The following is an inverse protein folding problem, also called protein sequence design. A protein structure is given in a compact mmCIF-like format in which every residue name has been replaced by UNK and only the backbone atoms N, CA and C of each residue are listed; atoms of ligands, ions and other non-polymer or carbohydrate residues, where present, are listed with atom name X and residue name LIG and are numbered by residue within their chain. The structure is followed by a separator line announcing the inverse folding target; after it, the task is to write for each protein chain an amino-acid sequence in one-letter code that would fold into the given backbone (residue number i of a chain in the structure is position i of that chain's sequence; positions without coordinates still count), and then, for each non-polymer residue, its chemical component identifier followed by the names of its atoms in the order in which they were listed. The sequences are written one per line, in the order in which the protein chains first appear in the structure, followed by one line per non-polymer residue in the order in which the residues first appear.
data_IF_710415348093
#
_entry.id   IF_710415348093
#
_cell.length_a   1.000
_cell.length_b   1.000
_cell.length_c   1.000
_cell.angle_alpha   90.00
_cell.angle_beta   90.00
_cell.angle_gamma   90.00
#
_symmetry.space_group_name_H-M   'P 1'
#
loop_
_entity.id
_entity.type
_entity.pdbx_description
1 polymer ?
#
# COMPACT_ATOMS: atom_id res chain seq x y z
N UNK A 1 43.52 -6.81 -26.77
CA UNK A 1 43.84 -6.00 -25.04
C UNK A 1 42.81 -6.74 -23.96
N UNK A 2 43.67 -7.93 -23.42
CA UNK A 2 42.56 -8.73 -22.05
C UNK A 2 42.82 -8.31 -21.23
N UNK A 3 41.71 -7.98 -19.89
CA UNK A 3 41.54 -8.22 -18.95
C UNK A 3 41.12 -6.59 -18.20
N UNK A 4 39.71 -6.77 -17.43
CA UNK A 4 38.98 -7.63 -16.52
C UNK A 4 37.73 -7.09 -16.08
N UNK A 5 36.66 -7.78 -16.34
CA UNK A 5 35.60 -7.68 -16.08
C UNK A 5 35.53 -8.01 -14.45
N UNK A 6 35.18 -6.62 -13.71
CA UNK A 6 34.90 -6.52 -12.25
C UNK A 6 33.35 -7.01 -11.96
N UNK A 7 33.25 -8.26 -11.65
CA UNK A 7 32.26 -8.86 -11.17
C UNK A 7 32.11 -8.71 -10.08
N UNK A 8 31.92 -7.66 -8.85
CA UNK A 8 31.05 -7.55 -7.59
C UNK A 8 30.69 -8.50 -7.27
N UNK A 9 31.33 -9.61 -6.45
CA UNK A 9 30.18 -10.41 -5.97
C UNK A 9 30.01 -9.92 -4.39
N UNK A 10 28.83 -9.56 -4.40
CA UNK A 10 28.14 -9.01 -3.25
C UNK A 10 28.04 -10.16 -2.32
N UNK A 11 28.39 -10.83 -1.79
CA UNK A 11 28.38 -11.56 -0.41
C UNK A 11 27.76 -11.46 0.48
N UNK A 12 26.69 -11.02 0.35
CA UNK A 12 25.73 -10.85 1.29
C UNK A 12 25.54 -11.99 2.59
N UNK A 13 26.68 -11.39 3.41
CA UNK A 13 27.38 -12.95 4.93
C UNK A 13 25.67 -12.66 5.07
N UNK A 14 24.62 -13.68 4.97
CA UNK A 14 23.53 -14.27 5.65
C UNK A 14 23.90 -14.51 7.01
N UNK A 15 23.79 -13.70 7.68
CA UNK A 15 24.15 -14.44 9.58
C UNK A 15 23.45 -16.18 9.58
N UNK A 16 24.35 -16.91 9.16
CA UNK A 16 23.52 -17.96 9.39
C UNK A 16 23.61 -18.17 10.83
N UNK A 17 22.46 -18.20 11.27
CA UNK A 17 22.17 -18.13 13.29
C UNK A 17 22.61 -19.75 13.17
N UNK A 18 24.05 -19.91 13.82
CA UNK A 18 24.08 -21.33 14.12
C UNK A 18 23.40 -21.73 14.90
N UNK A 19 22.51 -22.26 14.87
CA UNK A 19 21.61 -24.04 15.28
C UNK A 19 22.88 -24.86 16.03
N UNK A 20 23.13 -24.85 17.49
CA UNK A 20 23.65 -25.99 17.34
C UNK A 20 22.63 -26.86 18.11
N UNK A 21 22.96 -28.38 16.92
CA UNK A 21 21.78 -29.25 17.10
C UNK A 21 22.72 -30.47 18.35
N UNK A 22 21.29 -29.77 19.43
CA UNK A 22 21.70 -31.02 20.48
C UNK A 22 20.77 -31.80 20.56
N UNK A 23 20.81 -33.55 20.04
CA UNK A 23 20.13 -34.63 20.31
C UNK A 23 19.43 -34.60 21.21
N UNK A 24 18.66 -35.56 21.33
CA UNK A 24 17.02 -35.43 21.71
C UNK A 24 17.24 -35.98 23.01
N UNK A 25 17.52 -35.23 24.22
CA UNK A 25 16.88 -35.66 25.37
C UNK A 25 15.49 -34.69 26.02
N UNK A 26 14.72 -35.98 26.58
CA UNK A 26 13.33 -35.45 26.83
C UNK A 26 13.19 -34.06 26.78
N UNK A 27 12.50 -33.00 25.59
CA UNK A 27 11.86 -31.79 25.29
C UNK A 27 10.95 -31.79 26.07
N UNK A 28 11.56 -31.03 27.35
CA UNK A 28 9.96 -30.33 28.77
C UNK A 28 9.08 -29.77 27.48
N UNK A 29 8.14 -30.06 27.44
CA UNK A 29 6.90 -28.90 26.80
C UNK A 29 7.12 -27.62 26.78
N UNK A 30 7.55 -27.06 27.68
CA UNK A 30 8.24 -25.74 27.40
C UNK A 30 9.06 -25.16 26.74
N UNK A 31 10.46 -26.30 26.52
CA UNK A 31 11.40 -25.97 25.58
C UNK A 31 10.40 -25.66 23.70
N UNK A 32 9.89 -26.62 23.50
CA UNK A 32 9.13 -26.70 22.51
C UNK A 32 8.15 -25.74 22.25
N UNK A 33 7.58 -24.83 23.10
CA UNK A 33 6.61 -23.76 23.40
C UNK A 33 7.39 -22.57 23.12
N UNK A 34 8.99 -22.03 23.70
CA UNK A 34 10.27 -21.03 23.28
C UNK A 34 9.98 -21.28 21.53
N UNK A 35 10.41 -22.29 21.63
CA UNK A 35 10.75 -22.51 20.02
C UNK A 35 9.44 -21.93 18.94
N UNK A 36 8.17 -22.58 19.54
CA UNK A 36 7.15 -21.89 18.26
C UNK A 36 6.77 -20.70 18.49
N UNK A 37 7.32 -19.93 19.26
CA UNK A 37 6.65 -18.41 19.79
C UNK A 37 7.96 -18.14 19.29
N UNK A 38 9.34 -18.53 19.34
CA UNK A 38 10.16 -17.76 18.06
C UNK A 38 10.25 -17.58 16.52
N UNK A 39 9.73 -18.64 16.08
CA UNK A 39 9.71 -18.78 14.95
C UNK A 39 8.52 -18.00 14.46
N UNK A 40 7.44 -17.89 15.32
CA UNK A 40 5.84 -17.16 14.73
C UNK A 40 6.95 -15.34 14.80
N UNK A 41 7.69 -15.15 15.50
CA UNK A 41 8.14 -13.94 16.06
C UNK A 41 9.05 -13.60 14.48
N UNK A 42 9.62 -14.64 14.39
CA UNK A 42 10.57 -14.26 12.75
C UNK A 42 9.71 -14.43 11.57
N UNK A 43 8.84 -15.05 11.70
CA UNK A 43 8.02 -15.08 10.30
C UNK A 43 7.05 -13.53 10.50
N UNK A 44 6.73 -13.38 11.67
CA UNK A 44 5.58 -11.93 11.31
C UNK A 44 6.73 -10.63 10.78
N UNK A 45 8.04 -10.71 11.54
CA UNK A 45 9.37 -9.63 11.31
C UNK A 45 9.33 -9.89 9.82
N UNK A 46 9.69 -11.68 9.13
CA UNK A 46 10.01 -11.57 7.78
C UNK A 46 9.33 -10.70 6.48
N UNK A 47 7.39 -10.84 7.24
CA UNK A 47 6.89 -10.61 6.38
C UNK A 47 6.61 -9.10 6.14
N UNK A 48 7.36 -8.28 7.37
CA UNK A 48 7.98 -6.65 6.59
C UNK A 48 9.17 -6.75 6.04
N UNK A 49 9.62 -6.85 6.13
CA UNK A 49 11.10 -7.01 5.57
C UNK A 49 10.74 -7.74 4.09
N UNK A 50 10.16 -8.19 3.89
CA UNK A 50 9.39 -8.71 2.25
C UNK A 50 9.39 -7.46 1.46
N UNK A 51 8.70 -6.57 2.21
CA UNK A 51 8.70 -4.77 1.18
C UNK A 51 9.70 -4.05 1.93
N UNK A 52 10.20 -4.04 3.13
CA UNK A 52 10.62 -2.80 3.27
C UNK A 52 12.33 -2.29 3.06
N UNK A 53 12.52 -3.72 2.54
CA UNK A 53 13.70 -3.66 1.56
C UNK A 53 14.13 -3.03 -0.05
N UNK A 54 13.06 -1.97 -0.43
CA UNK A 54 13.13 -1.20 -1.03
C UNK A 54 14.05 -0.29 -1.01
N UNK A 55 14.40 0.15 0.34
CA UNK A 55 15.81 1.18 0.38
C UNK A 55 16.78 0.50 -0.04
N UNK A 56 16.97 -0.81 -0.22
CA UNK A 56 18.21 -1.38 -1.19
C UNK A 56 17.82 -0.91 -2.27
N UNK A 57 16.75 -1.50 -3.24
CA UNK A 57 16.70 -1.83 -4.30
C UNK A 57 15.90 -0.91 -5.35
N UNK A 58 15.24 0.25 -4.41
CA UNK A 58 14.33 1.39 -5.05
C UNK A 58 13.42 0.55 -5.69
N UNK A 59 12.75 -0.36 -5.93
CA UNK A 59 11.21 -1.01 -6.48
C UNK A 59 10.51 -1.58 -5.64
N UNK A 60 9.43 -1.86 -5.67
CA UNK A 60 8.14 -2.22 -5.21
C UNK A 60 8.50 -3.81 -5.68
N UNK A 61 8.58 -4.84 -3.86
CA UNK A 61 8.14 -5.93 -3.87
C UNK A 61 6.78 -6.77 -4.86
N UNK A 62 6.60 -7.13 -5.63
CA UNK A 62 5.73 -8.28 -5.55
C UNK A 62 4.33 -8.49 -4.51
N UNK A 63 2.96 -7.20 -5.01
CA UNK A 63 2.43 -7.62 -3.71
C UNK A 63 1.72 -9.18 -2.87
N UNK A 64 1.89 -10.01 -4.69
CA UNK A 64 1.43 -11.51 -3.94
C UNK A 64 2.61 -12.04 -3.38
N UNK A 65 4.04 -12.20 -3.10
CA UNK A 65 4.80 -12.01 -2.68
C UNK A 65 4.50 -11.35 -0.85
N UNK A 66 3.83 -10.17 -0.85
CA UNK A 66 3.85 -9.15 0.34
C UNK A 66 2.51 -9.93 1.35
N UNK A 67 1.49 -10.35 0.32
CA UNK A 67 0.12 -11.10 0.45
C UNK A 67 0.38 -12.90 1.18
N UNK A 68 1.21 -13.48 0.32
CA UNK A 68 1.87 -15.25 0.93
C UNK A 68 2.64 -14.89 2.39
N UNK A 69 3.62 -14.00 2.94
CA UNK A 69 4.31 -14.58 4.00
C UNK A 69 3.47 -13.10 4.70
N UNK A 70 2.11 -12.32 4.95
CA UNK A 70 1.10 -11.52 5.78
C UNK A 70 0.34 -12.82 6.10
N UNK A 71 -0.06 -13.64 5.18
CA UNK A 71 -1.14 -15.06 5.53
C UNK A 71 -0.20 -16.01 6.34
N UNK A 72 1.08 -15.79 5.83
CA UNK A 72 1.70 -17.07 6.66
C UNK A 72 2.27 -16.40 8.37
N UNK A 73 2.19 -15.07 8.55
CA UNK A 73 2.44 -14.29 9.84
C UNK A 73 1.14 -14.68 10.40
N UNK A 74 0.17 -14.48 9.85
CA UNK A 74 -0.98 -14.43 10.79
C UNK A 74 -1.57 -16.35 11.28
N UNK A 75 -1.36 -16.84 10.18
CA UNK A 75 -1.30 -18.67 10.48
C UNK A 75 0.08 -18.76 11.77
N UNK A 76 1.21 -18.05 11.79
CA UNK A 76 2.36 -18.32 12.62
C UNK A 76 1.75 -17.96 14.09
N UNK A 77 1.47 -16.65 14.01
CA UNK A 77 0.94 -16.07 15.32
C UNK A 77 0.07 -16.75 16.18
N UNK A 78 -1.77 -17.43 15.35
CA UNK A 78 -2.55 -17.82 15.79
C UNK A 78 -1.82 -19.15 16.41
N UNK A 79 -1.21 -20.08 15.44
CA UNK A 79 -0.87 -21.31 16.04
C UNK A 79 -0.29 -21.00 17.09
N UNK A 80 0.77 -20.43 17.69
CA UNK A 80 1.86 -20.07 18.56
C UNK A 80 1.13 -19.85 20.12
N UNK A 81 -0.02 -18.62 19.51
CA UNK A 81 -0.71 -18.04 20.82
C UNK A 81 -2.03 -19.38 21.18
N UNK A 82 -2.45 -20.42 20.36
CA UNK A 82 -3.30 -21.67 20.61
C UNK A 82 -2.14 -22.94 21.49
N UNK A 83 -0.79 -22.72 21.03
CA UNK A 83 0.09 -23.57 21.65
C UNK A 83 0.44 -22.93 23.39
N UNK A 84 0.95 -21.66 22.95
CA UNK A 84 1.16 -20.81 24.51
C UNK A 84 0.49 -21.09 25.56
N UNK A 85 -1.31 -20.64 24.99
CA UNK A 85 -2.41 -21.30 26.02
C UNK A 85 -2.81 -22.59 26.37
N UNK A 86 -2.54 -23.47 25.53
CA UNK A 86 -2.72 -25.26 25.87
C UNK A 86 -2.03 -25.99 26.57
N UNK A 87 -0.43 -25.13 26.54
CA UNK A 87 0.80 -25.13 27.88
C UNK A 87 0.75 -24.69 29.22
N UNK A 88 0.39 -23.68 29.00
CA UNK A 88 -0.07 -23.22 30.22
C UNK A 88 1.62 -22.65 31.26
N UNK A 89 0.98 -22.56 32.08
CA UNK A 89 2.43 -22.36 33.03
C UNK A 89 3.09 -20.64 33.28
N UNK A 90 4.59 -20.33 34.03
CA UNK A 90 4.08 -18.90 34.17
C UNK A 90 4.57 -18.69 33.40
N UNK A 91 5.70 -18.48 32.02
CA UNK A 91 5.84 -18.07 31.37
C UNK A 91 4.53 -17.70 30.23
N UNK A 92 3.67 -18.08 30.35
CA UNK A 92 2.37 -17.85 29.15
C UNK A 92 1.75 -16.37 29.37
N UNK A 93 1.80 -15.91 30.30
CA UNK A 93 1.55 -14.32 29.78
C UNK A 93 2.77 -13.61 29.52
N UNK A 94 4.17 -14.01 29.13
CA UNK A 94 5.32 -13.52 28.72
C UNK A 94 5.43 -13.69 27.31
N UNK A 95 5.13 -14.68 26.84
CA UNK A 95 4.97 -15.11 25.27
C UNK A 95 3.72 -14.76 24.48
N UNK A 96 2.72 -14.13 25.45
CA UNK A 96 1.38 -14.18 24.91
C UNK A 96 1.79 -13.00 24.47
N UNK A 97 1.76 -11.97 25.20
CA UNK A 97 2.58 -10.67 25.97
C UNK A 97 3.73 -10.31 24.09
N UNK A 98 4.55 -11.06 24.14
CA UNK A 98 5.70 -10.83 23.28
C UNK A 98 5.06 -11.10 21.48
N UNK A 99 4.10 -12.17 21.42
CA UNK A 99 3.39 -12.72 19.85
C UNK A 99 2.40 -11.39 19.81
N UNK A 100 1.98 -10.95 20.53
CA UNK A 100 0.91 -9.49 20.20
C UNK A 100 1.28 -8.18 19.98
N UNK A 101 2.69 -8.12 20.83
CA UNK A 101 3.19 -7.00 20.46
C UNK A 101 4.03 -6.76 19.16
N UNK A 102 4.65 -7.95 18.96
CA UNK A 102 5.29 -8.03 17.74
C UNK A 102 4.22 -8.14 16.65
N UNK A 103 3.34 -8.71 16.65
CA UNK A 103 2.04 -8.83 15.80
C UNK A 103 1.15 -7.42 15.22
N UNK A 104 1.10 -6.57 16.53
CA UNK A 104 0.63 -5.47 16.63
C UNK A 104 1.66 -4.47 15.89
N UNK A 105 2.87 -4.76 16.23
CA UNK A 105 4.10 -3.55 15.48
C UNK A 105 4.32 -4.09 14.17
N UNK A 106 4.76 -5.36 13.54
CA UNK A 106 4.64 -5.44 12.41
C UNK A 106 3.71 -5.91 11.76
N UNK A 107 2.59 -6.64 12.13
CA UNK A 107 1.92 -7.10 11.15
C UNK A 107 0.42 -6.01 10.84
N UNK A 108 0.33 -5.53 11.95
CA UNK A 108 -1.10 -4.65 12.09
C UNK A 108 -0.51 -3.46 11.74
N UNK A 109 0.36 -2.42 12.43
CA UNK A 109 0.99 -1.01 11.83
C UNK A 109 1.83 -1.14 10.78
N UNK A 110 2.36 -2.40 9.94
CA UNK A 110 3.49 -2.11 9.21
C UNK A 110 2.74 -3.04 8.38
N UNK A 111 2.75 -3.97 7.84
CA UNK A 111 2.49 -4.42 6.76
C UNK A 111 1.13 -4.69 6.06
N UNK A 112 -0.05 -4.24 6.73
CA UNK A 112 -1.27 -3.99 6.65
C UNK A 112 -1.40 -2.83 5.80
N UNK A 113 -0.70 -1.62 6.86
CA UNK A 113 -0.54 -0.55 6.37
C UNK A 113 -0.48 -0.07 4.66
N UNK A 114 0.67 -0.61 4.61
CA UNK A 114 1.23 -0.99 3.64
C UNK A 114 0.71 -1.28 2.37
N UNK A 115 0.22 -2.42 2.54
CA UNK A 115 -0.63 -3.77 1.57
C UNK A 115 -2.00 -2.40 1.16
N UNK A 116 -2.70 -1.76 1.73
CA UNK A 116 -3.61 -0.63 1.83
C UNK A 116 -3.22 0.33 0.88
N UNK A 117 -2.35 0.41 1.67
CA UNK A 117 -1.82 1.66 0.75
C UNK A 117 -0.98 1.52 -0.79
N UNK A 118 -0.52 0.16 -1.14
CA UNK A 118 0.00 -0.05 -2.26
C UNK A 118 -1.31 -0.51 -3.43
N UNK A 119 -2.60 -1.33 -2.37
CA UNK A 119 -3.46 -1.53 -3.20
C UNK A 119 -4.15 0.30 -3.24
N UNK A 120 -4.31 0.91 -2.61
CA UNK A 120 -4.62 2.63 -2.65
C UNK A 120 -4.08 3.00 -3.73
N UNK A 121 -2.97 2.59 -4.08
CA UNK A 121 -2.22 3.58 -4.86
C UNK A 121 -1.93 3.43 -6.80
N UNK A 122 -1.95 1.37 -6.59
CA UNK A 122 -2.39 0.72 -7.92
C UNK A 122 -3.90 0.99 -8.31
N UNK A 123 -5.19 1.69 -7.61
CA UNK A 123 -6.33 1.72 -8.06
C UNK A 123 -6.53 3.00 -8.37
N UNK A 124 -5.20 3.99 -7.74
CA UNK A 124 -5.10 5.04 -8.47
C UNK A 124 -5.13 5.11 -9.68
N UNK A 125 -3.72 4.77 -10.02
CA UNK A 125 -3.55 4.56 -11.49
C UNK A 125 -4.38 4.03 -12.66
N UNK A 126 -4.77 2.88 -12.26
CA UNK A 126 -5.94 2.57 -12.98
C UNK A 126 -7.11 3.36 -13.39
N UNK A 127 -7.35 4.64 -12.58
CA UNK A 127 -8.16 5.90 -12.85
C UNK A 127 -7.44 6.49 -13.95
N UNK A 128 -6.07 6.67 -13.33
CA UNK A 128 -5.31 8.04 -14.82
C UNK A 128 -5.31 7.08 -15.55
N UNK A 129 -4.97 5.87 -16.05
CA UNK A 129 -4.90 5.38 -16.89
C UNK A 129 -6.56 4.86 -17.95
N UNK A 130 -7.29 5.27 -17.32
CA UNK A 130 -9.02 5.33 -17.28
C UNK A 130 -9.12 6.56 -17.79
N UNK A 131 -8.13 7.77 -16.85
CA UNK A 131 -9.08 8.99 -17.82
C UNK A 131 -8.11 8.80 -19.07
N UNK A 132 -6.95 8.91 -19.16
CA UNK A 132 -6.07 9.03 -20.68
C UNK A 132 -7.22 8.52 -21.55
N UNK A 133 -7.40 7.20 -21.44
CA UNK A 133 -8.39 6.44 -22.13
C UNK A 133 -9.46 6.87 -22.65
N UNK A 134 -10.47 7.84 -21.62
CA UNK A 134 -11.54 8.82 -22.19
C UNK A 134 -11.17 10.03 -22.85
N UNK A 135 -9.88 10.69 -22.58
CA UNK A 135 -9.80 11.70 -23.19
C UNK A 135 -9.20 11.41 -24.78
N UNK A 136 -8.65 10.37 -24.81
CA UNK A 136 -8.10 9.92 -26.26
C UNK A 136 -9.86 9.25 -27.10
N UNK A 137 -10.40 9.18 -26.13
CA UNK A 137 -11.72 8.68 -26.76
C UNK A 137 -12.66 9.77 -27.06
N UNK A 138 -12.61 11.03 -26.30
CA UNK A 138 -13.29 12.11 -26.77
C UNK A 138 -14.17 12.09 -25.70
N UNK A 139 -14.32 11.38 -24.83
CA UNK A 139 -14.90 10.77 -24.13
C UNK A 139 -15.38 11.75 -22.57
N UNK A 140 -16.07 12.87 -22.98
CA UNK A 140 -16.07 13.69 -21.96
C UNK A 140 -16.64 13.85 -20.54
N UNK A 141 -17.87 13.08 -20.79
CA UNK A 141 -18.88 12.21 -19.42
C UNK A 141 -18.26 11.82 -18.72
N UNK A 142 -17.34 10.61 -19.39
CA UNK A 142 -16.09 9.57 -18.45
C UNK A 142 -15.04 10.38 -18.26
N UNK A 143 -14.33 11.04 -18.47
CA UNK A 143 -13.58 11.87 -18.45
C UNK A 143 -13.80 12.90 -16.93
N UNK A 144 -15.06 13.23 -16.91
CA UNK A 144 -15.70 14.39 -15.81
C UNK A 144 -15.77 13.86 -14.40
N UNK A 145 -16.07 12.33 -14.89
CA UNK A 145 -16.48 11.22 -13.80
C UNK A 145 -15.26 11.15 -12.97
N UNK A 146 -14.61 10.44 -14.13
CA UNK A 146 -13.23 9.51 -13.45
C UNK A 146 -12.07 11.05 -12.90
N UNK A 147 -12.61 12.36 -13.62
CA UNK A 147 -11.70 13.39 -12.52
C UNK A 147 -12.53 13.88 -11.10
N UNK A 148 -13.79 13.45 -11.35
CA UNK A 148 -14.28 13.79 -9.91
C UNK A 148 -13.48 12.16 -9.09
N UNK A 149 -13.92 11.43 -9.20
CA UNK A 149 -13.28 10.60 -8.74
C UNK A 149 -11.46 10.31 -8.23
N UNK A 150 -11.23 10.43 -9.01
CA UNK A 150 -9.31 10.77 -8.39
C UNK A 150 -9.06 12.15 -7.83
N UNK A 151 -9.57 13.05 -8.15
CA UNK A 151 -10.44 14.61 -7.33
C UNK A 151 -10.45 13.86 -5.30
N UNK A 152 -11.76 13.16 -5.62
CA UNK A 152 -11.88 12.13 -4.33
C UNK A 152 -10.46 11.51 -3.44
N UNK A 153 -9.81 10.82 -4.40
CA UNK A 153 -8.92 9.79 -3.74
C UNK A 153 -8.11 11.12 -3.07
N UNK A 154 -7.37 11.26 -4.42
CA UNK A 154 -6.37 12.50 -3.48
C UNK A 154 -6.52 13.29 -2.41
N UNK A 155 -7.97 13.52 -2.26
CA UNK A 155 -8.17 14.41 -1.15
C UNK A 155 -8.72 14.21 0.05
N UNK A 156 -9.53 13.09 -0.19
CA UNK A 156 -9.40 12.53 0.88
C UNK A 156 -8.90 11.02 1.79
N UNK A 157 -8.47 10.02 0.50
CA UNK A 157 -7.75 8.97 1.03
C UNK A 157 -6.23 9.01 0.96
N UNK A 158 -5.52 9.63 0.42
CA UNK A 158 -4.02 9.82 1.05
C UNK A 158 -3.82 9.81 2.46
N UNK A 159 -4.62 9.96 2.85
CA UNK A 159 -4.00 9.68 4.29
C UNK A 159 -3.95 8.16 4.79
N UNK A 160 -4.21 7.50 3.71
CA UNK A 160 -3.67 6.06 3.66
C UNK A 160 -2.36 5.84 3.44
N UNK A 161 -1.67 6.37 2.44
CA UNK A 161 -0.18 6.99 2.31
C UNK A 161 0.42 7.30 3.22
N UNK A 162 -0.24 8.05 4.46
CA UNK A 162 0.53 8.40 5.38
C UNK A 162 0.83 7.68 6.52
N UNK A 163 -0.16 6.36 6.22
CA UNK A 163 0.04 5.40 7.89
C UNK A 163 1.06 4.45 7.55
N UNK A 164 1.75 4.11 6.39
CA UNK A 164 2.57 3.21 5.83
C UNK A 164 4.35 3.92 6.82
N UNK A 165 4.50 2.88 7.56
CA UNK A 165 5.79 2.83 8.20
C UNK A 165 7.21 2.80 7.56
N UNK A 166 7.96 3.46 7.52
CA UNK A 166 9.33 3.98 6.56
C UNK A 166 9.13 5.00 5.47
N UNK A 167 9.82 6.11 5.98
CA UNK A 167 10.16 7.33 4.91
C UNK A 167 9.98 7.03 2.97
N UNK A 168 11.22 6.64 3.02
CA UNK A 168 11.51 5.69 1.27
C UNK A 168 10.15 4.93 1.37
N UNK A 169 9.72 4.02 1.80
CA UNK A 169 8.35 3.38 0.90
C UNK A 169 7.49 4.73 0.57
N UNK A 170 7.12 5.40 2.02
CA UNK A 170 5.82 6.69 1.95
C UNK A 170 6.30 7.75 -0.21
N UNK A 171 7.71 8.08 0.17
CA UNK A 171 7.91 8.85 -1.07
C UNK A 171 7.65 7.91 -2.18
N UNK A 172 8.51 6.67 -2.31
CA UNK A 172 8.14 5.88 -3.36
C UNK A 172 6.95 5.98 -3.99
N UNK A 173 5.69 5.51 -2.96
CA UNK A 173 4.02 5.31 -3.39
C UNK A 173 3.93 6.86 -4.21
N UNK A 174 4.40 7.86 -3.26
CA UNK A 174 3.64 9.51 -3.65
C UNK A 174 4.23 9.49 -5.07
N UNK A 175 5.74 9.44 -5.26
CA UNK A 175 6.48 9.50 -6.55
C UNK A 175 5.57 9.14 -7.82
N UNK A 176 5.63 7.27 -7.44
CA UNK A 176 5.07 6.75 -8.79
C UNK A 176 3.88 6.93 -8.90
N UNK A 177 2.98 7.01 -8.20
CA UNK A 177 1.58 6.71 -8.12
C UNK A 177 0.93 8.11 -8.07
N UNK A 178 0.90 9.24 -7.07
CA UNK A 178 0.03 10.18 -6.93
C UNK A 178 0.55 11.04 -7.40
N UNK A 179 1.91 11.48 -7.78
CA UNK A 179 2.34 12.35 -8.87
C UNK A 179 1.66 12.00 -9.86
N UNK A 180 2.04 11.22 -11.01
CA UNK A 180 1.41 11.13 -11.89
C UNK A 180 -0.38 11.38 -11.91
N UNK A 181 -0.87 10.33 -11.09
CA UNK A 181 -2.29 10.70 -10.96
C UNK A 181 -2.78 12.48 -10.65
N UNK A 182 -2.08 13.49 -10.26
CA UNK A 182 -2.33 14.78 -9.58
C UNK A 182 -2.06 15.41 -10.76
N UNK A 183 -1.07 15.14 -11.31
CA UNK A 183 -0.96 15.82 -13.04
C UNK A 183 -1.61 15.86 -13.89
N UNK A 184 -2.31 14.34 -14.09
CA UNK A 184 -3.58 14.08 -15.20
C UNK A 184 -4.57 15.01 -14.66
N UNK A 185 -4.83 14.64 -13.60
CA UNK A 185 -6.16 15.32 -12.89
C UNK A 185 -6.29 16.63 -13.54
N UNK A 186 -4.57 17.62 -12.78
CA UNK A 186 -4.71 18.67 -13.18
C UNK A 186 -4.54 19.35 -14.28
N UNK A 187 -4.03 18.85 -15.13
CA UNK A 187 -3.98 18.92 -16.69
C UNK A 187 -5.49 19.49 -17.34
N UNK A 188 -6.85 18.87 -16.79
CA UNK A 188 -8.00 19.28 -17.23
C UNK A 188 -9.02 19.92 -16.49
N UNK A 189 -8.17 20.14 -15.74
CA UNK A 189 -9.29 20.85 -14.91
C UNK A 189 -10.03 22.03 -15.03
N UNK A 190 -9.34 22.61 -15.66
CA UNK A 190 -10.42 23.97 -16.89
C UNK A 190 -11.39 23.22 -17.32
N UNK A 191 -10.99 22.41 -18.54
CA UNK A 191 -11.90 22.13 -19.44
C UNK A 191 -13.14 21.25 -18.71
N UNK A 192 -12.97 20.45 -17.51
CA UNK A 192 -14.11 19.94 -16.66
C UNK A 192 -14.50 21.05 -15.77
N UNK A 193 -14.44 21.62 -15.86
CA UNK A 193 -15.05 23.36 -15.51
C UNK A 193 -15.72 24.07 -15.77
N UNK A 194 -15.14 24.02 -17.44
CA UNK A 194 -15.93 24.65 -18.88
C UNK A 194 -17.04 24.01 -18.81
N UNK A 195 -17.30 22.03 -18.95
CA UNK A 195 -18.11 21.16 -19.49
C UNK A 195 -19.58 21.47 -18.06
N UNK A 196 -18.36 21.50 -17.09
CA UNK A 196 -20.18 21.60 -15.93
C UNK A 196 -20.49 22.61 -16.25
N UNK A 197 -20.05 23.92 -16.25
CA UNK A 197 -20.71 24.98 -16.47
C UNK A 197 -21.69 25.27 -17.97
N UNK A 198 -21.04 24.56 -18.76
CA UNK A 198 -22.30 24.32 -19.95
C UNK A 198 -23.06 23.44 -19.84
N UNK A 199 -23.33 22.24 -18.86
CA UNK A 199 -24.28 20.99 -18.63
C UNK A 199 -25.01 21.69 -17.52
N UNK A 200 -24.98 22.66 -16.60
CA UNK A 200 -25.85 23.43 -15.89
C UNK A 200 -26.29 24.25 -17.29
N UNK A 201 -25.82 25.65 -17.90
CA UNK A 201 -26.46 26.31 -18.84
C UNK A 201 -27.58 25.85 -19.74
N UNK A 202 -27.42 24.35 -19.90
CA UNK A 202 -27.83 23.65 -20.73
C UNK A 202 -29.36 23.07 -20.13
N UNK A 203 -29.15 22.73 -19.02
CA UNK A 203 -30.34 22.32 -18.15
C UNK A 203 -31.60 23.95 -17.71
N UNK A 204 -30.46 24.77 -17.19
CA UNK A 204 -31.17 25.98 -17.05
C UNK A 204 -32.38 26.49 -17.99
N UNK A 205 -31.58 25.72 -19.65
CA UNK A 205 -32.33 26.45 -20.50
C UNK A 205 -33.59 25.54 -20.82
N UNK A 206 -33.89 24.45 -20.41
CA UNK A 206 -34.85 23.52 -20.83
C UNK A 206 -35.51 23.93 -19.67
N UNK A 207 -35.26 24.12 -18.37
CA UNK A 207 -36.10 24.74 -17.55
C UNK A 207 -37.09 26.25 -17.28
N UNK A 208 -36.37 26.78 -18.40
CA UNK A 208 -36.50 28.65 -19.21
C UNK A 208 -36.46 29.65 -17.99
N UNK A 209 -35.25 29.22 -17.57
CA UNK A 209 -34.25 30.18 -16.38
C UNK A 209 -33.04 31.00 -17.26
N UNK A 210 -33.89 31.81 -17.63
CA UNK A 210 -32.60 32.11 -18.54
C UNK A 210 -31.80 33.53 -17.79
N UNK A 211 -31.76 33.31 -16.53
CA UNK A 211 -30.17 34.05 -15.83
C UNK A 211 -29.73 33.12 -14.93
N UNK A 212 -30.46 31.80 -14.84
CA UNK A 212 -29.44 31.68 -14.15
C UNK A 212 -28.54 30.65 -15.31
N UNK A 213 -29.14 29.66 -16.78
CA UNK A 213 -28.47 29.91 -17.66
C UNK A 213 -27.48 30.75 -18.44
N UNK A 214 -27.39 32.45 -18.41
CA UNK A 214 -26.75 32.92 -18.32
C UNK A 214 -25.56 33.27 -17.53
N UNK A 215 -25.90 33.24 -15.99
CA UNK A 215 -24.88 32.87 -15.02
C UNK A 215 -23.66 31.89 -15.72
N UNK A 216 -24.39 30.48 -15.67
CA UNK A 216 -23.82 29.23 -16.24
C UNK A 216 -22.77 29.82 -17.72
N UNK A 217 -23.08 30.52 -18.09
CA UNK A 217 -22.09 30.61 -19.87
C UNK A 217 -21.54 31.68 -19.32
N UNK A 218 -21.32 32.79 -18.64
CA UNK A 218 -20.61 33.64 -17.70
C UNK A 218 -19.54 33.05 -17.43
N UNK A 219 -19.32 32.00 -16.39
CA UNK A 219 -19.14 30.91 -15.85
C UNK A 219 -18.37 30.54 -16.92
N UNK A 220 -18.46 29.75 -17.79
CA UNK A 220 -17.70 29.05 -18.74
C UNK A 220 -16.77 29.39 -19.91
N UNK A 221 -17.29 31.08 -20.32
CA UNK A 221 -16.25 31.99 -20.57
C UNK A 221 -14.93 32.86 -19.90
N UNK A 222 -15.24 32.71 -18.25
CA UNK A 222 -14.32 33.13 -17.72
C UNK A 222 -13.11 32.47 -17.40
N UNK A 223 -13.49 30.92 -17.74
CA UNK A 223 -12.29 30.01 -17.41
C UNK A 223 -11.42 30.01 -18.75
N UNK A 224 -11.41 30.94 -19.81
CA UNK A 224 -10.51 30.95 -21.17
C UNK A 224 -9.69 31.83 -21.45
#
# INVERSE_FOLDING_TARGET
MKKKAFKVATASAIAASAFVAAAPAQTDAASNVAVEVSKAVTQMKKAYHTYSDITASGEFQDLTVVYKEYNAAKVAYNNAKALVKQAGGSMQAAYEAQLDVTYNDYIAKRVITYIDAYNYAVTLDAKRESLEAALTAKNWDAAEKLYHEISYELKTRTVILDRVYGKTTRELLRGEFKADAQDARDSIAVEVTVKMALDVAAKELAEKDLSAAKAALDKAAECW
#
